data_IF_734422979688
#
_entry.id   IF_734422979688
#
_cell.length_a   1.000
_cell.length_b   1.000
_cell.length_c   1.000
_cell.angle_alpha   90.00
_cell.angle_beta   90.00
_cell.angle_gamma   90.00
#
_symmetry.space_group_name_H-M   'P 1'
#
loop_
_entity.id
_entity.type
_entity.pdbx_description
1 polymer ?
#
# COMPACT_ATOMS: atom_id res chain seq x y z
N UNK A 1 16.54 -21.86 -19.67
CA UNK A 1 17.00 -21.32 -18.36
C UNK A 1 15.21 -20.97 -18.03
N UNK A 2 15.06 -21.52 -16.44
CA UNK A 2 13.80 -21.55 -16.00
C UNK A 2 13.65 -19.68 -15.64
N UNK A 3 12.70 -19.13 -16.30
CA UNK A 3 12.03 -18.13 -16.21
C UNK A 3 11.53 -17.47 -14.45
N UNK A 4 12.15 -16.72 -14.18
CA UNK A 4 12.06 -16.17 -12.72
C UNK A 4 10.23 -15.58 -13.18
N UNK A 5 9.94 -15.96 -12.49
CA UNK A 5 8.70 -15.12 -12.26
C UNK A 5 9.14 -13.21 -11.84
N UNK A 6 8.37 -12.31 -12.20
CA UNK A 6 8.84 -11.53 -11.73
C UNK A 6 8.47 -10.51 -11.00
N UNK A 7 9.11 -9.99 -9.75
CA UNK A 7 9.05 -10.03 -8.26
C UNK A 7 7.91 -9.32 -7.76
N UNK A 8 7.25 -8.49 -9.02
CA UNK A 8 6.24 -7.73 -8.50
C UNK A 8 4.81 -8.33 -8.29
N UNK A 9 4.53 -9.64 -9.06
CA UNK A 9 3.83 -10.85 -8.98
C UNK A 9 4.23 -11.42 -8.47
N UNK A 10 5.00 -11.82 -7.10
CA UNK A 10 5.07 -12.71 -6.07
C UNK A 10 4.23 -12.16 -4.45
N UNK A 11 3.75 -12.95 -4.41
CA UNK A 11 2.81 -13.42 -2.97
C UNK A 11 4.18 -12.56 -1.76
N UNK A 12 3.50 -11.92 -0.38
CA UNK A 12 4.31 -11.18 0.20
C UNK A 12 5.07 -12.68 0.72
N UNK A 13 4.32 -13.71 0.92
CA UNK A 13 5.53 -14.68 1.68
C UNK A 13 6.43 -15.09 0.86
N UNK A 14 5.96 -15.36 -0.23
CA UNK A 14 7.33 -15.65 -1.39
C UNK A 14 8.27 -14.84 -1.39
N UNK A 15 8.34 -13.08 -1.42
CA UNK A 15 9.08 -12.23 -1.38
C UNK A 15 10.03 -12.00 -0.16
N UNK A 16 9.18 -12.01 1.04
CA UNK A 16 9.68 -12.57 2.25
C UNK A 16 10.77 -13.47 2.32
N UNK A 17 10.30 -14.88 1.76
CA UNK A 17 11.52 -15.63 1.79
C UNK A 17 12.64 -15.93 1.11
N UNK A 18 12.87 -14.96 -0.02
CA UNK A 18 13.96 -14.76 -0.63
C UNK A 18 14.46 -13.22 0.02
N UNK A 19 13.94 -12.33 0.59
CA UNK A 19 15.18 -11.27 1.08
C UNK A 19 15.13 -11.77 2.39
N UNK A 20 14.44 -12.66 2.97
CA UNK A 20 15.19 -13.45 4.69
C UNK A 20 16.75 -14.53 4.32
N UNK A 21 16.76 -15.10 2.58
CA UNK A 21 17.68 -15.73 2.80
C UNK A 21 18.78 -15.11 1.63
N UNK A 22 18.51 -13.57 1.82
CA UNK A 22 19.45 -12.35 0.72
C UNK A 22 19.84 -12.82 -0.69
N UNK A 23 18.74 -13.06 -1.30
CA UNK A 23 18.60 -13.84 -2.34
C UNK A 23 18.12 -12.28 -3.51
N UNK A 24 17.53 -11.64 -2.79
CA UNK A 24 16.83 -10.22 -3.86
C UNK A 24 17.28 -9.59 -2.44
N UNK A 25 17.18 -8.05 -2.38
CA UNK A 25 17.52 -7.37 -1.88
C UNK A 25 16.02 -6.63 -1.47
N UNK A 26 15.69 -5.62 -0.95
CA UNK A 26 14.55 -4.30 -0.34
C UNK A 26 14.83 -3.39 -1.67
N UNK A 27 15.89 -3.47 -1.60
CA UNK A 27 16.05 -1.77 -2.64
C UNK A 27 15.93 -3.07 -4.32
N UNK A 28 15.96 -3.82 -4.65
CA UNK A 28 15.52 -4.50 -5.81
C UNK A 28 14.43 -5.00 -5.89
N UNK A 29 13.77 -5.37 -4.61
CA UNK A 29 12.05 -5.30 -4.99
C UNK A 29 11.38 -4.22 -5.23
N UNK A 30 11.71 -2.72 -4.05
CA UNK A 30 11.26 -2.33 -4.47
C UNK A 30 11.21 -1.86 -6.00
N UNK A 31 12.37 -1.38 -6.69
CA UNK A 31 12.38 -1.05 -7.93
C UNK A 31 11.90 -1.67 -8.60
N UNK A 32 11.23 -3.30 -8.71
CA UNK A 32 10.47 -3.86 -9.56
C UNK A 32 9.28 -3.37 -9.18
N UNK A 33 8.62 -3.45 -7.86
CA UNK A 33 7.49 -2.43 -7.68
C UNK A 33 6.99 -1.04 -8.62
N UNK A 34 7.77 -0.51 -8.57
CA UNK A 34 8.08 1.44 -8.81
C UNK A 34 7.95 1.33 -10.30
N UNK A 35 8.92 0.05 -10.94
CA UNK A 35 9.04 -0.29 -12.36
C UNK A 35 7.45 -0.63 -13.06
N UNK A 36 6.57 -1.48 -12.46
CA UNK A 36 5.14 -1.55 -12.70
C UNK A 36 4.31 -0.71 -12.45
N UNK A 37 4.42 0.21 -11.28
CA UNK A 37 3.27 1.09 -11.10
C UNK A 37 4.03 1.92 -12.14
N UNK A 38 4.64 2.72 -12.43
CA UNK A 38 4.96 3.55 -13.50
C UNK A 38 4.36 3.26 -14.84
N UNK A 39 4.44 1.80 -15.21
CA UNK A 39 3.99 1.48 -16.30
C UNK A 39 2.23 1.54 -16.63
N UNK A 40 1.40 1.29 -15.05
CA UNK A 40 0.16 1.03 -14.61
C UNK A 40 -0.61 2.42 -13.98
N UNK A 41 0.19 2.54 -13.03
CA UNK A 41 -1.04 4.13 -12.34
C UNK A 41 -1.40 4.77 -13.22
N UNK A 42 -1.08 5.34 -14.21
CA UNK A 42 -1.36 6.31 -15.63
C UNK A 42 -2.12 5.79 -15.86
N UNK A 43 -2.98 4.68 -15.51
CA UNK A 43 -4.12 4.07 -16.03
C UNK A 43 -5.10 3.75 -14.83
N UNK A 44 -5.03 2.76 -13.66
CA UNK A 44 -4.98 2.91 -12.62
C UNK A 44 -5.72 3.93 -11.46
N UNK A 45 -4.76 4.75 -11.69
CA UNK A 45 -4.94 6.15 -10.39
C UNK A 45 -5.04 5.42 -8.81
N UNK A 46 -4.31 4.18 -8.51
CA UNK A 46 -4.22 3.81 -7.21
C UNK A 46 -3.62 4.69 -6.04
N UNK A 47 -3.10 5.36 -6.59
CA UNK A 47 -1.91 6.10 -5.71
C UNK A 47 -2.56 8.02 -5.37
N UNK A 48 -2.86 8.20 -4.26
CA UNK A 48 -2.99 9.64 -4.29
C UNK A 48 -1.61 10.49 -3.87
N UNK A 49 -0.93 9.67 -3.09
CA UNK A 49 0.98 10.35 -3.25
C UNK A 49 1.72 9.17 -2.95
N UNK A 50 2.76 8.83 -3.93
CA UNK A 50 4.00 8.12 -4.08
C UNK A 50 5.81 8.98 -4.28
N UNK A 51 6.32 8.88 -3.85
CA UNK A 51 7.35 9.18 -3.90
C UNK A 51 8.46 7.87 -4.32
N UNK A 52 9.14 7.96 -5.29
CA UNK A 52 9.76 6.57 -6.23
C UNK A 52 11.43 6.89 -4.70
N UNK A 53 11.48 8.46 -4.76
CA UNK A 53 12.51 8.44 -4.16
C UNK A 53 12.90 8.02 -2.26
N UNK A 54 11.78 8.30 -1.75
CA UNK A 54 11.67 8.06 -0.17
C UNK A 54 11.24 6.57 -0.29
N UNK A 55 10.56 5.81 -1.07
CA UNK A 55 10.46 4.47 -1.19
C UNK A 55 12.07 4.04 -1.66
N UNK A 56 13.11 4.03 -2.43
CA UNK A 56 14.13 3.85 -2.55
C UNK A 56 15.02 4.20 -1.20
N UNK A 57 14.87 5.04 -0.68
CA UNK A 57 15.34 5.04 0.50
C UNK A 57 14.85 4.71 1.87
N UNK A 58 13.90 4.22 1.79
CA UNK A 58 13.37 3.18 3.12
C UNK A 58 14.14 1.60 2.67
N UNK A 59 14.10 1.55 1.37
CA UNK A 59 14.43 0.15 1.62
C UNK A 59 15.88 0.30 1.38
N UNK A 60 16.74 1.17 1.15
CA UNK A 60 18.13 0.99 1.57
C UNK A 60 18.53 1.11 2.89
N UNK A 61 17.33 1.55 3.77
CA UNK A 61 17.93 1.51 4.90
C UNK A 61 17.32 0.31 5.23
N UNK A 62 16.30 -0.49 5.10
CA UNK A 62 15.70 -1.72 5.75
C UNK A 62 16.83 -2.68 5.27
N UNK A 63 17.72 -2.68 4.41
CA UNK A 63 18.76 -3.56 3.07
C UNK A 63 20.02 -3.37 4.69
N UNK A 64 20.19 -2.55 5.08
CA UNK A 64 21.25 -2.23 6.45
C UNK A 64 20.91 -3.05 7.50
N UNK A 65 19.73 -3.41 7.63
CA UNK A 65 19.52 -3.96 9.05
C UNK A 65 19.96 -5.53 8.97
N UNK A 66 20.10 -5.69 10.30
CA UNK A 66 20.79 -7.49 10.24
C UNK A 66 20.16 -8.58 10.19
N UNK A 67 20.03 -9.33 9.71
CA UNK A 67 18.86 -10.74 9.72
C UNK A 67 18.11 -11.05 10.82
N UNK A 68 18.68 -11.22 11.99
CA UNK A 68 18.67 -11.25 13.49
C UNK A 68 17.18 -9.74 14.08
N UNK A 69 17.68 -9.27 13.91
CA UNK A 69 17.22 -7.43 14.03
C UNK A 69 15.94 -7.23 12.81
N UNK A 70 15.37 -8.81 12.02
CA UNK A 70 14.64 -8.11 10.71
C UNK A 70 13.66 -8.71 11.32
N UNK A 71 11.49 -7.37 11.87
CA UNK A 71 10.90 -7.61 11.88
C UNK A 71 10.35 -8.59 11.36
N UNK A 72 8.86 -9.10 11.20
CA UNK A 72 7.83 -10.32 10.74
C UNK A 72 7.69 -9.57 9.28
N UNK A 73 7.68 -8.37 9.05
CA UNK A 73 7.20 -7.59 8.31
C UNK A 73 8.23 -7.15 7.31
N UNK A 74 9.56 -7.27 7.46
CA UNK A 74 10.90 -7.06 6.99
C UNK A 74 10.70 -6.76 5.31
N UNK A 75 10.66 -5.68 4.67
CA UNK A 75 10.66 -5.37 3.61
C UNK A 75 9.87 -6.14 3.06
N UNK A 76 8.62 -5.68 3.45
CA UNK A 76 7.33 -6.02 2.70
C UNK A 76 6.62 -4.72 1.92
N UNK A 77 6.41 -4.53 1.38
CA UNK A 77 5.45 -3.67 0.70
C UNK A 77 4.02 -3.20 0.90
N UNK A 78 3.47 -2.25 1.13
CA UNK A 78 2.17 -2.09 2.38
C UNK A 78 1.80 -0.71 1.34
N UNK A 79 0.79 -0.58 0.36
CA UNK A 79 0.14 1.04 0.52
C UNK A 79 -0.47 1.20 1.77
N UNK A 80 -0.79 2.34 2.08
CA UNK A 80 -1.91 2.96 3.22
C UNK A 80 -2.46 4.08 2.56
N UNK A 81 -4.15 3.36 3.31
CA UNK A 81 -5.02 4.09 2.30
C UNK A 81 -5.06 5.62 3.25
N UNK A 82 -5.15 6.72 2.02
CA UNK A 82 -5.23 8.00 2.43
C UNK A 82 -6.23 8.66 3.15
N UNK A 83 -6.25 7.52 4.64
CA UNK A 83 -7.31 8.37 5.70
C UNK A 83 -6.37 8.18 7.12
N UNK A 84 -5.31 7.72 6.78
CA UNK A 84 -4.27 6.90 7.79
C UNK A 84 -3.19 8.01 7.78
N UNK A 85 -2.84 8.30 9.14
CA UNK A 85 -1.94 9.85 8.99
C UNK A 85 -0.64 8.99 9.20
N UNK A 86 0.70 9.51 8.29
CA UNK A 86 2.10 9.12 8.54
C UNK A 86 2.57 10.67 8.52
N UNK A 87 4.04 10.18 8.85
CA UNK A 87 4.73 11.22 9.67
C UNK A 87 5.14 11.78 8.35
N UNK A 88 6.08 10.71 7.71
CA UNK A 88 6.28 11.31 6.45
C UNK A 88 5.29 11.76 4.94
N UNK A 89 4.67 11.38 5.06
CA UNK A 89 3.60 11.73 3.83
C UNK A 89 2.54 12.76 4.16
N UNK A 90 2.00 13.41 2.96
CA UNK A 90 0.76 14.02 3.30
C UNK A 90 -0.40 12.68 3.49
N UNK A 91 -1.67 13.60 4.20
CA UNK A 91 -2.51 12.62 4.56
C UNK A 91 -4.40 14.04 4.17
N UNK A 92 -4.35 13.67 2.76
CA UNK A 92 -5.74 14.62 1.86
C UNK A 92 -7.13 14.11 2.71
N UNK A 93 -7.18 12.63 2.70
CA UNK A 93 -8.75 12.51 3.09
C UNK A 93 -9.66 12.26 1.71
N UNK A 94 -8.74 12.07 0.72
CA UNK A 94 -9.30 11.93 -0.77
C UNK A 94 -10.20 13.58 -0.68
N UNK A 95 -9.86 14.94 -0.06
CA UNK A 95 -10.48 16.33 0.11
C UNK A 95 -9.42 17.01 -0.88
N UNK A 96 -9.93 17.94 -1.34
CA UNK A 96 -9.57 19.20 -2.19
C UNK A 96 -8.81 19.84 -1.07
N UNK A 97 -9.34 20.07 0.26
CA UNK A 97 -8.99 20.77 1.18
C UNK A 97 -7.57 20.94 1.93
N UNK A 98 -7.56 19.37 1.53
CA UNK A 98 -5.99 19.05 2.40
C UNK A 98 -4.93 18.68 1.13
N UNK A 99 -5.00 19.05 0.10
CA UNK A 99 -4.38 18.54 -1.05
C UNK A 99 -2.93 19.15 -1.22
N UNK A 100 -2.08 20.46 -0.93
CA UNK A 100 -1.44 21.15 -0.90
C UNK A 100 -0.88 21.26 0.71
N UNK A 101 -1.73 20.30 2.27
CA UNK A 101 -1.04 20.00 2.89
C UNK A 101 0.12 19.14 3.26
N UNK A 102 1.57 19.74 3.46
CA UNK A 102 2.45 18.64 4.10
C UNK A 102 2.43 17.66 4.71
N UNK A 103 3.00 16.81 5.21
CA UNK A 103 2.92 15.73 6.26
C UNK A 103 2.20 16.06 7.54
N UNK A 104 1.80 16.23 8.20
CA UNK A 104 1.15 16.56 9.53
C UNK A 104 1.25 15.12 10.75
N UNK A 105 1.27 15.51 11.90
CA UNK A 105 1.48 14.67 13.00
C UNK A 105 2.40 13.64 12.64
N UNK A 106 1.59 12.07 14.01
CA UNK A 106 2.64 10.99 14.11
C UNK A 106 2.06 9.75 13.38
N UNK A 107 2.75 9.36 12.99
CA UNK A 107 1.96 8.32 12.26
C UNK A 107 0.72 7.39 13.10
N UNK A 108 0.19 7.12 12.19
CA UNK A 108 -1.21 6.27 13.00
C UNK A 108 -0.67 4.99 13.37
N UNK A 109 -1.06 4.50 14.51
CA UNK A 109 -0.58 3.82 15.35
C UNK A 109 -0.65 2.06 14.72
N UNK A 110 -1.06 1.90 13.79
CA UNK A 110 -1.08 0.94 12.25
C UNK A 110 0.14 0.94 11.63
N UNK A 111 0.28 2.22 10.79
CA UNK A 111 1.38 2.64 10.17
C UNK A 111 2.89 2.54 11.45
N UNK A 112 2.59 3.08 12.37
CA UNK A 112 3.49 2.75 13.14
C UNK A 112 4.29 1.28 13.54
N UNK A 113 3.34 0.27 13.81
CA UNK A 113 3.46 -0.69 14.02
C UNK A 113 3.64 -1.96 12.89
N UNK A 114 3.66 -1.55 11.50
CA UNK A 114 4.31 -2.12 10.17
C UNK A 114 5.46 -1.23 9.92
N UNK A 115 5.63 -0.15 10.43
CA UNK A 115 6.96 0.26 10.34
C UNK A 115 7.91 -0.19 11.28
N UNK A 116 7.79 -0.39 12.49
CA UNK A 116 8.05 -1.32 13.70
C UNK A 116 8.25 -2.65 13.38
N UNK A 117 7.38 -3.93 12.82
CA UNK A 117 7.92 -4.72 11.98
C UNK A 117 8.58 -4.84 10.53
N UNK A 118 9.02 -3.72 10.32
CA UNK A 118 9.83 -3.74 9.16
C UNK A 118 9.42 -3.82 7.56
N UNK A 119 8.46 -3.20 7.61
CA UNK A 119 7.79 -3.06 6.47
C UNK A 119 8.08 -1.57 5.34
N UNK A 120 8.27 -1.87 4.40
CA UNK A 120 8.20 -0.99 2.98
C UNK A 120 7.32 0.15 3.14
N UNK A 121 6.90 0.83 3.32
CA UNK A 121 5.83 2.26 3.53
C UNK A 121 6.26 2.31 1.93
N UNK A 122 4.81 2.25 0.89
CA UNK A 122 5.19 2.96 -0.66
C UNK A 122 4.67 4.08 -0.43
N UNK A 123 3.69 4.34 0.06
CA UNK A 123 2.74 5.39 -0.19
C UNK A 123 1.31 5.85 0.07
N UNK A 124 0.62 6.87 -0.25
CA UNK A 124 -0.20 7.07 0.22
C UNK A 124 -1.63 6.39 -0.91
N UNK A 125 -2.70 5.66 -0.54
CA UNK A 125 -3.32 4.66 -2.15
C UNK A 125 -4.90 5.86 -1.69
N UNK A 126 -5.88 6.10 -2.58
CA UNK A 126 -6.67 6.92 -3.35
C UNK A 126 -7.73 6.32 -2.51
N UNK A 127 -8.79 7.19 -1.24
CA UNK A 127 -10.14 7.13 -0.95
C UNK A 127 -10.84 7.51 -1.55
N UNK A 128 -12.56 7.01 -1.24
CA UNK A 128 -13.38 8.44 -1.23
C UNK A 128 -13.27 9.47 -0.73
N UNK A 129 -13.94 10.40 -0.78
CA UNK A 129 -13.81 11.78 0.09
C UNK A 129 -13.97 11.12 1.98
N UNK A 130 -13.07 11.58 2.50
CA UNK A 130 -13.78 11.30 3.78
C UNK A 130 -13.59 10.11 4.42
N UNK A 131 -13.85 9.14 3.66
CA UNK A 131 -13.86 7.83 3.20
C UNK A 131 -15.71 7.48 3.26
N UNK A 132 -16.66 8.54 2.98
CA UNK A 132 -18.06 8.58 3.37
C UNK A 132 -19.06 9.27 1.99
N UNK A 133 -17.82 9.30 1.00
CA UNK A 133 -18.62 9.87 -0.40
C UNK A 133 -18.76 8.84 -1.14
N UNK A 134 -20.28 8.39 -1.86
CA UNK A 134 -20.28 7.66 -2.69
C UNK A 134 -20.03 7.90 -4.19
N UNK A 135 -19.33 8.95 -4.49
CA UNK A 135 -18.14 9.40 -5.58
C UNK A 135 -16.56 8.77 -5.38
N UNK A 136 -16.08 7.98 -6.28
CA UNK A 136 -14.91 7.86 -6.50
C UNK A 136 -13.84 8.97 -6.51
N UNK A 137 -12.43 8.93 -6.33
CA UNK A 137 -11.80 9.54 -7.11
C UNK A 137 -11.19 9.10 -8.22
N UNK A 138 -10.15 9.39 -8.54
CA UNK A 138 -9.99 8.64 -10.44
C UNK A 138 -9.26 7.34 -10.30
N UNK A 139 -9.08 6.82 -9.22
CA UNK A 139 -8.88 5.01 -9.20
C UNK A 139 -10.37 4.19 -10.39
N UNK A 140 -9.72 3.71 -10.61
CA UNK A 140 -10.58 2.52 -11.74
C UNK A 140 -9.85 1.25 -11.78
N UNK A 141 -11.15 0.67 -11.51
CA UNK A 141 -10.77 -1.21 -11.48
C UNK A 141 -9.89 -1.54 -12.70
N UNK A 142 -8.98 -2.70 -12.02
CA UNK A 142 -7.52 -3.00 -12.85
C UNK A 142 -8.23 -4.28 -13.72
N UNK A 143 -9.19 -4.83 -13.27
CA UNK A 143 -10.16 -5.56 -14.83
C UNK A 143 -10.67 -5.21 -16.11
N UNK A 144 -11.20 -3.83 -15.33
CA UNK A 144 -11.93 -3.05 -16.73
C UNK A 144 -12.27 -1.79 -16.29
N UNK A 145 -11.23 -1.08 -17.06
CA UNK A 145 -11.17 0.48 -16.70
C UNK A 145 -12.33 1.43 -16.68
N UNK A 146 -13.37 0.59 -17.38
CA UNK A 146 -14.92 1.41 -17.53
C UNK A 146 -15.31 1.37 -16.05
N UNK A 147 -15.14 0.24 -15.02
CA UNK A 147 -15.47 0.05 -13.96
C UNK A 147 -14.86 0.75 -12.56
N UNK A 148 -15.99 0.97 -12.10
CA UNK A 148 -15.66 0.86 -10.57
C UNK A 148 -14.83 0.65 -9.42
N UNK A 149 -13.67 0.67 -9.10
CA UNK A 149 -12.83 -0.99 -8.17
C UNK A 149 -13.66 -0.22 -6.89
N UNK A 150 -14.80 -0.17 -6.61
CA UNK A 150 -15.67 0.30 -5.07
C UNK A 150 -15.29 0.99 -4.36
N UNK A 151 -15.72 1.11 -2.97
CA UNK A 151 -14.80 2.26 -2.32
C UNK A 151 -14.99 2.07 -0.38
N UNK A 152 -15.01 2.67 0.80
CA UNK A 152 -13.89 3.64 0.39
C UNK A 152 -12.24 3.73 -0.09
N UNK A 153 -12.17 2.41 0.22
CA UNK A 153 -11.04 1.34 0.32
C UNK A 153 -10.34 1.31 -1.58
N UNK A 154 -10.56 2.53 -2.03
CA UNK A 154 -10.46 2.08 -4.01
C UNK A 154 -9.34 2.04 -4.05
N UNK A 155 -8.06 2.69 -3.89
CA UNK A 155 -6.59 2.83 -4.19
C UNK A 155 -6.01 1.46 -3.57
N UNK A 156 -6.26 1.64 -2.51
CA UNK A 156 -6.18 -0.07 -1.87
C UNK A 156 -6.21 -1.26 -2.24
N UNK A 157 -7.93 -1.26 -2.95
CA UNK A 157 -7.93 -2.73 -3.74
C UNK A 157 -7.50 -2.54 -4.98
N UNK A 158 -7.53 -1.62 -5.88
CA UNK A 158 -7.12 -1.58 -7.09
C UNK A 158 -5.38 -1.42 -7.27
N UNK A 159 -4.70 -1.11 -6.21
CA UNK A 159 -3.07 -1.28 -6.41
C UNK A 159 -2.64 -2.84 -6.34
N UNK A 160 -3.57 -3.33 -4.81
CA UNK A 160 -3.03 -5.18 -4.94
C UNK A 160 -3.76 -5.89 -5.85
N UNK A 161 -4.52 -5.39 -6.61
CA UNK A 161 -5.54 -6.13 -8.45
C UNK A 161 -4.75 -6.04 -9.22
N UNK A 162 -4.12 -5.16 -9.19
CA UNK A 162 -2.94 -4.55 -10.35
C UNK A 162 -1.40 -5.22 -10.07
N UNK A 163 -1.30 -5.56 -9.24
CA UNK A 163 0.20 -6.27 -8.78
C UNK A 163 1.10 -4.88 -8.05
N UNK A 164 0.74 -3.35 -8.14
CA UNK A 164 1.02 -2.66 -7.62
C UNK A 164 1.67 -2.72 -5.92
N UNK A 165 1.56 -3.48 -5.46
CA UNK A 165 1.73 -4.15 -4.32
C UNK A 165 1.00 -4.96 -3.72
N UNK A 166 2.01 -6.18 -2.77
CA UNK A 166 0.94 -7.56 -2.21
C UNK A 166 0.07 -7.24 -1.31
N UNK A 167 0.15 -6.13 -0.71
CA UNK A 167 -0.50 -5.94 0.60
C UNK A 167 -0.77 -4.49 0.82
N UNK A 168 -2.27 -3.94 1.11
CA UNK A 168 -2.64 -2.79 1.37
C UNK A 168 -3.64 -2.20 2.76
N UNK A 169 -3.16 -1.45 3.54
CA UNK A 169 -4.46 -1.63 4.62
C UNK A 169 -5.38 -0.14 4.10
N UNK A 170 -6.49 -0.63 4.43
CA UNK A 170 -7.80 -0.22 4.25
C UNK A 170 -8.24 0.42 5.50
N UNK A 171 -9.82 1.20 5.66
CA UNK A 171 -10.31 1.28 6.69
C UNK A 171 -12.30 1.10 6.20
N UNK A 172 -12.92 0.50 7.16
CA UNK A 172 -14.06 -0.21 6.85
C UNK A 172 -15.35 0.16 8.06
N UNK A 173 -16.30 1.25 7.65
CA UNK A 173 -17.19 1.55 8.14
C UNK A 173 -18.40 0.76 8.21
N UNK A 174 -18.80 0.89 6.54
CA UNK A 174 -19.67 -0.19 5.99
C UNK A 174 -19.69 -1.00 4.45
N UNK A 175 -18.49 -1.66 5.23
CA UNK A 175 -18.22 -2.52 3.93
C UNK A 175 -16.67 -1.71 3.18
N UNK A 176 -16.34 -0.42 3.24
CA UNK A 176 -15.16 -0.16 2.74
C UNK A 176 -14.31 -0.59 2.30
N UNK A 177 -13.90 -2.16 3.08
CA UNK A 177 -12.77 -2.75 2.37
C UNK A 177 -13.27 -4.13 1.78
N UNK A 178 -14.32 -4.70 2.03
CA UNK A 178 -15.06 -6.04 1.79
C UNK A 178 -15.14 -5.52 0.38
N UNK A 179 -16.25 -4.74 0.00
CA UNK A 179 -16.61 -4.31 -1.17
C UNK A 179 -15.71 -3.93 -2.33
N UNK A 180 -14.37 -2.51 -2.33
CA UNK A 180 -13.39 -2.78 -2.86
C UNK A 180 -13.15 -4.16 -3.41
N UNK A 181 -12.44 -4.82 -2.01
CA UNK A 181 -11.91 -6.43 -2.59
C UNK A 181 -12.63 -7.01 -3.22
N UNK A 182 -14.03 -7.36 -3.42
CA UNK A 182 -14.75 -8.43 -4.19
C UNK A 182 -14.94 -7.74 -5.36
N UNK A 183 -15.00 -6.38 -5.55
CA UNK A 183 -14.68 -5.58 -7.04
C UNK A 183 -13.65 -6.26 -7.67
N UNK A 184 -12.51 -5.72 -7.01
CA UNK A 184 -11.02 -5.60 -7.70
C UNK A 184 -10.89 -7.27 -7.65
N UNK A 185 -11.69 -8.59 -7.19
CA UNK A 185 -11.22 -9.95 -7.49
C UNK A 185 -10.07 -10.34 -6.38
N UNK A 186 -9.91 -9.67 -5.31
CA UNK A 186 -8.72 -9.96 -4.14
C UNK A 186 -9.49 -10.04 -2.74
N UNK A 187 -8.35 -10.83 -2.07
CA UNK A 187 -9.29 -10.97 -0.45
C UNK A 187 -9.06 -9.45 0.05
N UNK A 188 -10.37 -9.58 1.28
CA UNK A 188 -9.99 -8.11 2.13
C UNK A 188 -11.05 -8.65 3.49
N UNK A 189 -10.51 -8.47 4.30
CA UNK A 189 -10.38 -8.84 5.79
C UNK A 189 -11.26 -7.73 6.96
N UNK A 190 -11.79 -7.20 7.13
CA UNK A 190 -12.19 -6.41 7.88
C UNK A 190 -12.13 -7.34 9.42
N UNK A 191 -11.21 -6.61 10.36
CA UNK A 191 -11.03 -7.66 11.56
C UNK A 191 -12.07 -6.87 12.47
N UNK A 192 -12.29 -7.81 13.52
CA UNK A 192 -13.42 -7.81 15.07
C UNK A 192 -12.89 -6.61 15.95
N UNK A 193 -11.99 -5.27 15.92
CA UNK A 193 -11.56 -4.57 16.46
C UNK A 193 -10.74 -4.75 17.58
N UNK A 194 -9.27 -5.03 16.84
CA UNK A 194 -8.43 -5.97 17.41
C UNK A 194 -6.79 -4.33 17.04
N UNK A 195 -7.31 -3.72 16.48
CA UNK A 195 -6.59 -2.49 16.15
C UNK A 195 -7.43 -1.19 17.29
N UNK A 196 -7.49 -1.73 18.23
CA UNK A 196 -7.74 -0.93 19.39
C UNK A 196 -6.59 -0.34 20.20
N UNK A 197 -5.53 1.07 19.46
CA UNK A 197 -4.56 1.48 20.21
C UNK A 197 -5.42 2.14 21.74
N UNK A 198 -5.36 2.05 23.04
CA UNK A 198 -5.27 2.33 23.93
C UNK A 198 -3.75 2.85 24.22
N UNK A 199 -3.46 3.98 23.72
CA UNK A 199 -2.21 4.60 24.41
C UNK A 199 -2.56 5.73 25.10
#
# INVERSE_FOLDING_TARGET
MANKSPLHLLSACRIQSLIKRDIVTVEEYARALLDHIKKRDPVIHAWAYLDCSLVLAQAKELDKIKPLDRGPLHGIAIGIKDVLLTKDMPTCYGSPIYRDEPAHGPDATVVAALRGAGALIMGKTHTTEFAAANVGGPCVNSYDTQRTPGGSSSGSAAAVADYQVPLAIGTQTGGSMVRPGAYCGIYALKNNGITKSFT
#
